data_IF_635937201399
#
_entry.id   IF_635937201399
#
_cell.length_a   1.000
_cell.length_b   1.000
_cell.length_c   1.000
_cell.angle_alpha   90.00
_cell.angle_beta   90.00
_cell.angle_gamma   90.00
#
_symmetry.space_group_name_H-M   'P 1'
#
loop_
_entity.id
_entity.type
_entity.pdbx_description
1 polymer ?
#
# COMPACT_ATOMS: atom_id res chain seq x y z
N UNK A 1 21.04 8.01 -2.65
CA UNK A 1 20.25 8.68 -3.28
C UNK A 1 20.76 8.51 -5.00
N UNK A 2 21.07 7.09 -4.82
CA UNK A 2 22.24 7.00 -6.51
C UNK A 2 21.14 5.60 -6.45
N UNK A 3 20.90 4.53 -5.68
CA UNK A 3 20.58 3.29 -5.76
C UNK A 3 18.58 3.16 -6.45
N UNK A 4 18.12 4.31 -5.72
CA UNK A 4 16.70 4.43 -6.14
C UNK A 4 16.20 5.04 -7.04
N UNK A 5 16.88 5.95 -7.87
CA UNK A 5 16.96 6.30 -9.17
C UNK A 5 17.05 5.22 -10.68
N UNK A 6 18.07 4.80 -9.80
CA UNK A 6 18.38 3.61 -11.54
C UNK A 6 17.50 2.32 -11.22
N UNK A 7 17.02 1.96 -10.15
CA UNK A 7 16.76 0.28 -9.62
C UNK A 7 15.13 0.25 -8.85
N UNK A 8 14.48 1.79 -8.36
CA UNK A 8 13.12 1.80 -7.82
C UNK A 8 13.57 0.81 -6.86
N UNK A 9 12.42 1.04 -5.26
CA UNK A 9 11.82 0.49 -4.42
C UNK A 9 11.07 0.03 -4.59
N UNK A 10 10.51 -1.20 -4.10
CA UNK A 10 9.49 -2.01 -3.97
C UNK A 10 9.48 -2.80 -2.54
N UNK A 11 8.46 -2.49 -2.03
CA UNK A 11 7.69 -2.66 -0.86
C UNK A 11 6.16 -3.64 -1.13
N UNK A 12 6.48 -5.31 -0.44
CA UNK A 12 5.38 -6.10 -0.81
C UNK A 12 4.66 -6.21 1.02
N UNK A 13 3.75 -5.42 0.74
CA UNK A 13 2.80 -5.38 2.23
C UNK A 13 1.68 -6.81 2.25
N UNK A 14 1.58 -7.55 3.12
CA UNK A 14 0.39 -8.53 3.12
C UNK A 14 -0.16 -8.59 4.08
N UNK A 15 -1.49 -8.21 4.03
CA UNK A 15 -2.64 -7.72 5.02
C UNK A 15 -3.28 -8.93 5.63
N UNK A 16 -3.07 -9.40 6.69
CA UNK A 16 -3.26 -10.77 7.95
C UNK A 16 -4.97 -10.86 8.12
N UNK A 17 -5.47 -11.70 8.61
CA UNK A 17 -6.98 -11.59 9.29
C UNK A 17 -7.32 -12.78 10.15
N UNK A 18 -7.66 -13.29 10.66
CA UNK A 18 -8.09 -14.09 11.54
C UNK A 18 -9.67 -14.44 11.26
N UNK A 19 -10.85 -13.47 11.87
CA UNK A 19 -11.69 -13.24 11.44
C UNK A 19 -12.91 -12.63 10.54
N UNK A 20 -12.39 -11.53 10.41
CA UNK A 20 -12.98 -10.81 9.83
C UNK A 20 -12.13 -10.14 8.28
N UNK A 21 -12.35 -10.29 7.01
CA UNK A 21 -12.07 -10.01 6.22
C UNK A 21 -11.93 -8.88 5.69
N UNK A 22 -10.22 -8.15 5.46
CA UNK A 22 -10.44 -6.92 4.83
C UNK A 22 -10.62 -6.58 3.68
N UNK A 23 -11.26 -5.81 3.65
CA UNK A 23 -11.60 -4.90 2.37
C UNK A 23 -10.56 -3.82 1.49
N UNK A 24 -9.38 -3.50 1.10
CA UNK A 24 -8.78 -2.55 0.72
C UNK A 24 -8.95 -2.22 -1.00
N UNK A 25 -9.23 -1.13 -1.15
CA UNK A 25 -9.56 -0.20 -2.05
C UNK A 25 -8.32 0.82 -2.98
N UNK A 26 -8.05 0.51 -3.67
CA UNK A 26 -6.93 2.10 -4.35
C UNK A 26 -7.44 2.94 -4.74
N UNK A 27 -7.79 4.24 -4.90
CA UNK A 27 -7.91 5.07 -5.14
C UNK A 27 -7.70 5.13 -6.89
N UNK A 28 -8.54 6.00 -7.88
CA UNK A 28 -8.01 5.37 -9.15
C UNK A 28 -6.47 6.38 -9.65
N UNK A 29 -6.46 7.38 -8.91
CA UNK A 29 -5.32 8.25 -8.64
C UNK A 29 -3.63 7.54 -8.70
N UNK A 30 -4.41 6.22 -7.97
CA UNK A 30 -3.18 4.78 -6.88
C UNK A 30 -2.46 6.52 -5.72
N UNK A 31 -2.55 6.60 -5.26
CA UNK A 31 -2.37 7.67 -4.29
C UNK A 31 -2.96 7.65 -3.19
N UNK A 32 -3.82 6.72 -2.77
CA UNK A 32 -5.05 7.09 -1.81
C UNK A 32 -5.02 5.25 -1.49
N UNK A 33 -4.96 4.78 -0.61
CA UNK A 33 -5.42 3.51 -0.13
C UNK A 33 -7.21 3.50 1.10
N UNK A 34 -8.17 2.72 0.91
CA UNK A 34 -9.30 3.10 1.28
C UNK A 34 -8.84 1.50 1.91
N UNK A 35 -9.20 1.48 3.38
CA UNK A 35 -9.22 -0.10 4.19
C UNK A 35 -10.27 0.35 4.76
N UNK A 36 -11.30 -0.76 4.54
CA UNK A 36 -12.18 -0.88 5.18
C UNK A 36 -12.82 -2.16 6.27
N UNK A 37 -13.53 -2.56 6.92
CA UNK A 37 -13.53 -3.93 8.02
C UNK A 37 -12.23 -4.20 8.84
N UNK A 38 -11.62 -3.04 8.54
CA UNK A 38 -10.49 -2.87 9.61
C UNK A 38 -10.32 -3.45 10.86
N UNK A 39 -10.48 -4.68 11.73
CA UNK A 39 -10.52 -5.18 13.09
C UNK A 39 -12.41 -5.33 13.37
N UNK A 40 -13.08 -5.08 12.04
CA UNK A 40 -14.69 -5.23 11.91
C UNK A 40 -15.14 -3.41 11.75
N UNK A 41 -14.22 -2.57 12.17
CA UNK A 41 -14.40 -1.43 12.37
C UNK A 41 -15.27 -0.98 10.99
N UNK A 42 -16.49 -0.16 10.97
CA UNK A 42 -17.14 0.51 9.76
C UNK A 42 -16.54 1.22 9.56
N UNK A 43 -15.82 2.32 10.03
CA UNK A 43 -14.67 3.52 9.57
C UNK A 43 -14.14 2.95 8.26
N UNK A 44 -13.96 3.78 7.15
CA UNK A 44 -13.17 3.73 5.85
C UNK A 44 -11.88 4.23 6.75
N UNK A 45 -10.54 3.55 7.06
CA UNK A 45 -9.31 4.14 6.89
C UNK A 45 -8.64 4.66 5.52
N UNK A 46 -8.61 6.06 5.29
CA UNK A 46 -8.24 6.42 4.08
C UNK A 46 -6.11 6.96 4.78
N UNK A 47 -5.02 6.18 3.77
CA UNK A 47 -4.20 6.41 4.10
C UNK A 47 -3.42 7.31 2.63
N UNK A 48 -2.95 8.39 2.35
CA UNK A 48 -2.27 8.98 1.45
C UNK A 48 -0.94 8.76 1.33
N UNK A 49 -0.19 8.44 0.28
CA UNK A 49 1.08 7.92 0.19
C UNK A 49 1.09 9.51 -0.18
N UNK A 50 2.78 9.08 -0.21
CA UNK A 50 3.60 10.39 -0.13
C UNK A 50 4.37 10.96 -1.93
N UNK A 51 4.56 11.97 -2.03
CA UNK A 51 4.69 12.00 -3.36
C UNK A 51 6.09 11.27 -4.31
N UNK A 52 5.68 10.47 -5.46
CA UNK A 52 6.58 9.75 -6.18
C UNK A 52 6.26 8.17 -5.33
N UNK A 53 5.35 7.46 -4.57
CA UNK A 53 4.51 6.66 -4.23
C UNK A 53 3.61 6.12 -5.10
N UNK A 54 3.61 5.13 -5.77
CA UNK A 54 2.66 4.14 -6.46
C UNK A 54 2.78 3.13 -5.49
N UNK A 55 0.87 2.42 -5.59
CA UNK A 55 0.12 1.53 -5.18
C UNK A 55 -0.01 0.68 -5.73
N UNK A 56 -0.08 -0.41 -5.55
CA UNK A 56 -0.83 -1.55 -6.77
C UNK A 56 -1.47 -3.30 -6.28
N UNK A 57 -2.06 -3.27 -6.04
CA UNK A 57 -2.83 -4.80 -5.61
C UNK A 57 -2.44 -5.55 -6.84
N UNK A 58 -1.00 -6.31 -5.87
CA UNK A 58 -0.61 -7.75 -6.67
C UNK A 58 -1.53 -8.83 -7.09
N UNK A 59 -1.23 -9.14 -8.41
CA UNK A 59 -1.72 -10.19 -9.07
C UNK A 59 -1.69 -11.54 -8.87
N UNK A 60 -0.92 -11.34 -8.61
CA UNK A 60 0.10 -12.88 -7.99
C UNK A 60 -0.79 -13.60 -6.76
N UNK A 61 -0.38 -12.95 -6.12
CA UNK A 61 -1.08 -13.11 -4.32
C UNK A 61 -2.23 -12.45 -4.13
N UNK A 62 -3.32 -13.08 -3.89
CA UNK A 62 -4.49 -12.41 -2.96
C UNK A 62 -3.73 -11.82 -1.83
N UNK A 63 -4.72 -10.57 -0.70
CA UNK A 63 -4.06 -10.11 -0.12
C UNK A 63 -2.85 -9.83 0.24
N UNK A 64 -1.94 -9.10 -1.01
CA UNK A 64 -0.84 -8.41 -1.24
C UNK A 64 -1.12 -7.06 -2.02
N UNK A 65 -0.40 -6.03 -1.15
CA UNK A 65 -0.55 -4.63 -1.86
C UNK A 65 1.58 -4.64 -2.45
N UNK A 66 1.71 -3.91 -3.25
CA UNK A 66 2.75 -3.47 -3.75
C UNK A 66 2.93 -2.04 -3.44
N UNK A 67 3.96 -1.83 -2.56
CA UNK A 67 4.34 -0.12 -2.82
C UNK A 67 5.64 0.34 -3.92
N UNK A 68 5.53 0.99 -4.56
CA UNK A 68 6.45 1.24 -5.32
C UNK A 68 7.51 2.89 -5.59
N UNK A 69 8.55 2.81 -5.56
CA UNK A 69 8.51 4.29 -5.50
C UNK A 69 10.24 4.33 -5.73
N UNK A 70 10.68 5.53 -6.23
CA UNK A 70 12.10 6.53 -6.15
C UNK A 70 12.83 6.65 -4.97
N UNK A 71 11.91 6.97 -3.84
CA UNK A 71 12.52 6.99 -2.57
C UNK A 71 12.68 6.44 -1.27
N UNK A 72 13.25 5.92 -1.00
CA UNK A 72 12.73 4.76 0.16
C UNK A 72 12.42 5.32 1.16
N UNK A 73 12.64 6.41 1.75
CA UNK A 73 12.19 6.60 3.24
C UNK A 73 10.83 7.30 2.82
N UNK A 74 10.41 7.73 1.32
CA UNK A 74 8.89 8.00 1.56
C UNK A 74 8.02 6.64 1.19
N UNK A 75 8.82 5.63 0.66
CA UNK A 75 8.05 4.05 0.23
C UNK A 75 7.94 3.62 1.86
N UNK A 76 8.99 3.74 2.59
CA UNK A 76 9.03 2.73 4.27
C UNK A 76 7.77 4.15 5.18
N UNK A 77 7.78 5.19 4.74
CA UNK A 77 6.77 5.72 5.26
C UNK A 77 5.76 5.90 4.77
N UNK A 78 5.09 5.82 3.67
CA UNK A 78 3.90 5.06 3.24
C UNK A 78 3.54 3.85 3.67
N UNK A 79 4.32 2.93 3.74
CA UNK A 79 3.96 1.62 4.06
C UNK A 79 3.29 1.22 5.32
N UNK A 80 3.44 2.22 6.77
CA UNK A 80 3.15 2.34 8.08
C UNK A 80 3.84 0.79 8.94
#
# INVERSE_FOLDING_TARGET
MITGVTKGFEYKMRYVYAHFPINVHISDDKKEVEIRNFLGEKVIRRVKMLEGVDIEISKNLKDELILTGNDLENVSQSGI
#
